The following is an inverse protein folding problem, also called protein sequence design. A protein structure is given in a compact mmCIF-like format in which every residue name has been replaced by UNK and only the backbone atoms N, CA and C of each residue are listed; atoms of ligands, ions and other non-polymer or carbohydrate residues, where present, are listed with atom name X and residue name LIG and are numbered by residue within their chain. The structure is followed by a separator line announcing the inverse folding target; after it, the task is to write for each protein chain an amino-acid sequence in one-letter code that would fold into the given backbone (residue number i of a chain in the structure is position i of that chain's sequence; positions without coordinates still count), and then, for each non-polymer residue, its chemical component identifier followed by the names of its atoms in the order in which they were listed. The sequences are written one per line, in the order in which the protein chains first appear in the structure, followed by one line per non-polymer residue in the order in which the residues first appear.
data_IF_561299398564
#
_entry.id   IF_561299398564
#
_cell.length_a   1.000
_cell.length_b   1.000
_cell.length_c   1.000
_cell.angle_alpha   90.00
_cell.angle_beta   90.00
_cell.angle_gamma   90.00
#
_symmetry.space_group_name_H-M   'P 1'
#
loop_
_entity.id
_entity.type
_entity.pdbx_description
1 polymer ?
#
# COMPACT_ATOMS: atom_id res chain seq x y z
N UNK A 1 9.93 -31.87 33.65
CA UNK A 1 8.87 -30.98 31.97
C UNK A 1 7.50 -31.21 32.97
N UNK A 2 6.85 -31.94 33.28
CA UNK A 2 5.54 -31.89 34.25
C UNK A 2 5.30 -31.19 34.98
N UNK A 3 6.41 -30.03 36.09
CA UNK A 3 6.07 -29.10 36.57
C UNK A 3 5.61 -28.04 36.29
N UNK A 4 6.18 -27.39 35.17
CA UNK A 4 5.11 -26.36 34.24
C UNK A 4 4.22 -26.60 33.83
N UNK A 5 3.82 -27.76 33.00
CA UNK A 5 2.99 -28.22 31.90
C UNK A 5 1.84 -27.83 32.32
N UNK A 6 1.15 -27.34 33.11
CA UNK A 6 -0.10 -27.12 33.64
C UNK A 6 0.38 -25.28 33.64
N UNK A 7 1.17 -24.71 33.73
CA UNK A 7 1.47 -23.54 34.06
C UNK A 7 1.55 -22.75 32.26
N UNK A 8 1.93 -23.79 31.51
CA UNK A 8 1.98 -23.41 30.32
C UNK A 8 1.04 -23.58 29.38
N UNK A 9 0.09 -24.51 30.00
CA UNK A 9 -1.38 -24.83 28.86
C UNK A 9 -2.19 -23.84 29.46
N UNK A 10 -1.83 -23.10 31.02
CA UNK A 10 -3.04 -21.73 30.94
C UNK A 10 -2.77 -21.04 30.15
N UNK A 11 -1.23 -20.06 30.49
CA UNK A 11 -0.50 -19.34 29.62
C UNK A 11 -0.96 -19.33 28.73
N UNK A 12 -0.90 -20.43 27.82
CA UNK A 12 -1.21 -20.64 26.04
C UNK A 12 -3.07 -20.29 25.73
N UNK A 13 -3.71 -20.38 27.19
CA UNK A 13 -5.21 -20.54 26.94
C UNK A 13 -5.73 -19.11 26.99
N UNK A 14 -4.72 -18.40 28.07
CA UNK A 14 -5.16 -16.97 28.19
C UNK A 14 -4.40 -15.58 26.87
N UNK A 15 -3.35 -16.74 26.36
CA UNK A 15 -2.48 -15.22 25.35
C UNK A 15 -3.04 -15.82 24.27
N UNK A 16 -4.14 -17.19 23.75
CA UNK A 16 -4.94 -17.64 23.04
C UNK A 16 -5.75 -16.92 22.94
N UNK A 17 -7.01 -16.39 24.06
CA UNK A 17 -8.08 -15.47 24.28
C UNK A 17 -8.01 -14.08 24.60
N UNK A 18 -6.64 -13.84 24.41
CA UNK A 18 -6.58 -12.10 24.41
C UNK A 18 -5.87 -11.82 23.22
N UNK A 19 -5.43 -12.86 22.37
CA UNK A 19 -5.06 -12.38 20.87
C UNK A 19 -5.95 -12.15 20.56
N UNK A 20 -7.26 -13.37 20.41
CA UNK A 20 -8.78 -13.61 19.53
C UNK A 20 -9.32 -12.11 20.06
N UNK A 21 -9.78 -11.51 21.14
CA UNK A 21 -9.78 -10.32 21.86
C UNK A 21 -9.17 -8.98 20.99
N UNK A 22 -8.07 -8.75 21.10
CA UNK A 22 -7.37 -8.17 20.28
C UNK A 22 -7.30 -7.76 18.60
N UNK A 23 -7.64 -9.19 18.46
CA UNK A 23 -7.70 -9.34 16.82
C UNK A 23 -9.75 -8.64 16.75
N UNK A 24 -10.50 -9.29 17.10
CA UNK A 24 -11.40 -8.48 17.21
C UNK A 24 -11.44 -7.07 17.07
N UNK A 25 -10.93 -6.17 17.86
CA UNK A 25 -10.78 -4.82 18.58
C UNK A 25 -9.69 -4.32 16.99
N UNK A 26 -9.48 -5.32 16.10
CA UNK A 26 -8.40 -4.87 15.02
C UNK A 26 -7.15 -4.34 15.63
N UNK A 27 -6.08 -4.36 16.48
CA UNK A 27 -5.00 -4.41 17.31
C UNK A 27 -4.24 -5.36 16.86
N UNK A 28 -2.94 -5.46 17.09
CA UNK A 28 -2.08 -6.57 16.45
C UNK A 28 -1.54 -7.41 17.45
N UNK A 29 -2.00 -8.86 16.88
CA UNK A 29 -1.33 -9.92 18.01
C UNK A 29 0.11 -10.21 18.22
N UNK A 30 0.47 -10.17 20.03
CA UNK A 30 1.28 -9.83 20.71
C UNK A 30 1.97 -11.60 20.80
N UNK A 31 2.41 -12.17 19.10
CA UNK A 31 3.34 -13.70 20.21
C UNK A 31 4.21 -14.20 18.97
N UNK A 32 4.98 -15.10 18.58
CA UNK A 32 6.14 -15.10 18.26
C UNK A 32 6.55 -15.52 17.19
N UNK A 33 5.39 -15.85 16.07
CA UNK A 33 5.72 -16.74 14.89
C UNK A 33 5.35 -15.00 13.52
N UNK A 34 6.23 -14.24 13.62
CA UNK A 34 6.06 -13.01 12.62
C UNK A 34 6.54 -13.53 11.47
N UNK A 35 7.15 -14.04 11.26
CA UNK A 35 7.81 -15.17 9.73
C UNK A 35 6.26 -15.80 9.05
N UNK A 36 5.04 -16.43 9.52
CA UNK A 36 4.07 -16.65 9.12
C UNK A 36 2.79 -15.70 8.53
N UNK A 37 3.30 -14.56 9.45
CA UNK A 37 2.27 -13.40 8.81
C UNK A 37 2.46 -12.59 7.94
N UNK A 38 3.90 -12.68 7.75
CA UNK A 38 4.37 -12.28 5.70
C UNK A 38 3.89 -12.90 4.64
N UNK A 39 2.91 -14.63 4.94
CA UNK A 39 2.52 -15.19 3.97
C UNK A 39 0.67 -15.47 4.06
N UNK A 40 0.45 -15.26 5.31
CA UNK A 40 -1.01 -14.77 5.44
C UNK A 40 -1.96 -13.86 5.48
N UNK A 41 -1.44 -12.80 5.97
CA UNK A 41 -1.87 -11.48 5.88
C UNK A 41 -0.80 -10.28 5.46
N UNK A 42 -1.16 -10.05 4.25
CA UNK A 42 -0.22 -9.32 3.43
C UNK A 42 -0.73 -7.30 3.98
N UNK A 43 -1.87 -7.34 4.66
CA UNK A 43 -3.00 -6.17 4.83
C UNK A 43 -3.83 -6.21 5.99
N UNK A 44 -4.55 -7.28 6.17
CA UNK A 44 -5.48 -7.65 6.72
C UNK A 44 -5.70 -7.05 8.29
N UNK A 45 -4.50 -6.64 8.57
CA UNK A 45 -4.56 -5.89 9.92
C UNK A 45 -4.39 -4.47 10.23
N UNK A 46 -4.40 -4.12 9.38
CA UNK A 46 -4.15 -2.56 8.98
C UNK A 46 -5.59 -1.59 8.56
N UNK A 47 -5.86 -0.80 8.91
CA UNK A 47 -7.14 0.10 9.20
C UNK A 47 -7.44 0.49 7.77
N UNK A 48 -6.03 0.72 7.36
CA UNK A 48 -5.68 1.47 5.85
C UNK A 48 -4.82 1.21 5.24
N UNK A 49 -4.72 1.13 3.84
CA UNK A 49 -3.60 1.32 2.98
C UNK A 49 -3.41 2.47 2.12
N UNK A 50 -2.42 2.73 1.85
CA UNK A 50 -1.73 4.01 1.10
C UNK A 50 -0.82 3.20 -0.62
N UNK A 51 -1.53 4.10 -1.38
CA UNK A 51 -0.77 4.02 -2.41
C UNK A 51 -0.73 5.23 -3.33
N UNK A 52 0.74 5.54 -4.43
CA UNK A 52 0.68 6.67 -5.30
C UNK A 52 0.19 5.89 -6.84
N UNK A 53 -0.32 6.69 -6.94
CA UNK A 53 -0.79 6.71 -8.48
C UNK A 53 -1.02 7.69 -9.71
N UNK A 54 -0.23 7.68 -11.20
CA UNK A 54 -0.35 8.71 -11.89
C UNK A 54 -1.55 8.73 -12.26
N UNK A 55 -1.51 9.94 -12.80
CA UNK A 55 -2.76 10.21 -13.94
C UNK A 55 -2.38 11.16 -14.74
N UNK A 56 -2.87 10.49 -16.22
CA UNK A 56 -2.53 11.79 -16.84
C UNK A 56 -3.99 12.52 -17.62
N UNK A 57 -3.44 13.51 -18.24
CA UNK A 57 -4.41 14.51 -18.67
C UNK A 57 -4.15 14.70 -19.66
N UNK A 58 -5.86 14.58 -20.87
CA UNK A 58 -5.56 14.21 -22.13
C UNK A 58 -6.90 14.93 -22.40
N UNK A 59 -6.98 15.97 -23.12
CA UNK A 59 -7.95 17.05 -23.25
C UNK A 59 -9.02 17.38 -22.63
N UNK A 60 -8.02 17.56 -21.32
CA UNK A 60 -8.96 18.33 -20.17
C UNK A 60 -9.04 17.11 -18.99
N UNK A 61 -9.82 16.06 -19.63
CA UNK A 61 -10.06 14.67 -19.05
C UNK A 61 -8.77 14.18 -18.20
N UNK A 62 -9.19 14.49 -16.94
CA UNK A 62 -8.27 13.33 -15.99
C UNK A 62 -8.43 11.77 -15.43
N UNK A 63 -7.47 11.25 -16.09
CA UNK A 63 -7.64 9.58 -16.88
C UNK A 63 -6.35 8.96 -15.42
N UNK A 64 -7.05 7.92 -14.56
CA UNK A 64 -5.73 7.09 -14.05
C UNK A 64 -4.78 6.01 -14.75
N UNK A 65 -3.65 6.16 -14.58
CA UNK A 65 -2.92 5.44 -15.81
C UNK A 65 -2.90 4.00 -15.03
N UNK A 66 -3.25 3.03 -15.97
CA UNK A 66 -3.19 1.87 -15.57
C UNK A 66 -1.70 1.28 -15.42
N UNK A 67 -0.79 0.47 -14.60
CA UNK A 67 0.10 -0.11 -14.67
C UNK A 67 -0.06 -1.04 -15.52
N UNK A 68 0.97 -1.37 -16.87
CA UNK A 68 0.49 -2.48 -17.96
C UNK A 68 1.84 -2.95 -18.36
N UNK A 69 2.78 -3.97 -18.68
CA UNK A 69 4.31 -4.19 -18.83
C UNK A 69 4.06 -3.48 -20.24
N UNK A 70 5.28 -2.69 -19.97
CA UNK A 70 5.52 -1.98 -21.18
C UNK A 70 7.57 -2.84 -21.60
N UNK A 71 8.03 -2.77 -23.07
CA UNK A 71 9.36 -3.03 -23.48
C UNK A 71 10.45 -2.81 -22.01
N UNK A 72 10.19 -1.88 -21.17
CA UNK A 72 11.63 -1.85 -20.47
C UNK A 72 11.25 -1.87 -19.15
N UNK A 73 9.83 -1.58 -18.21
CA UNK A 73 9.19 -2.06 -17.07
C UNK A 73 8.34 -3.31 -16.96
N UNK A 74 7.98 -4.06 -16.41
CA UNK A 74 7.30 -5.55 -15.63
C UNK A 74 5.80 -3.62 -15.11
N UNK A 75 4.40 -4.56 -14.94
CA UNK A 75 3.04 -3.55 -14.27
C UNK A 75 3.95 -3.81 -12.89
N UNK A 76 4.17 -4.40 -12.27
CA UNK A 76 5.04 -4.51 -10.67
C UNK A 76 6.32 -3.78 -10.64
N UNK A 77 7.00 -3.46 -11.68
CA UNK A 77 8.42 -2.76 -11.48
C UNK A 77 7.65 -0.76 -11.83
N UNK A 78 6.89 -0.72 -12.29
CA UNK A 78 5.95 0.37 -12.70
C UNK A 78 5.39 1.10 -10.91
N UNK A 79 4.53 -0.13 -10.56
CA UNK A 79 4.08 0.61 -8.95
C UNK A 79 4.68 0.63 -8.23
N UNK A 80 6.11 -0.04 -7.94
CA UNK A 80 7.01 0.00 -7.16
C UNK A 80 7.81 1.44 -7.51
N UNK A 81 8.26 1.74 -8.51
CA UNK A 81 8.37 2.95 -9.09
C UNK A 81 7.75 4.24 -8.67
N UNK A 82 6.89 4.24 -8.85
CA UNK A 82 5.57 5.40 -8.63
C UNK A 82 5.55 5.54 -7.29
N UNK A 83 5.09 4.08 -6.12
CA UNK A 83 5.39 4.79 -4.71
C UNK A 83 6.22 5.08 -3.94
N UNK A 84 7.48 4.43 -4.47
CA UNK A 84 9.10 4.90 -4.05
C UNK A 84 9.02 6.79 -4.10
N UNK A 85 9.19 7.11 -5.74
CA UNK A 85 9.12 8.47 -5.92
C UNK A 85 7.91 9.36 -5.46
N UNK A 86 6.41 8.53 -5.20
CA UNK A 86 5.57 9.38 -4.56
C UNK A 86 5.52 9.75 -3.50
N UNK A 87 5.79 8.37 -3.02
CA UNK A 87 6.01 8.51 -1.08
C UNK A 87 7.26 9.54 -0.84
N UNK A 88 8.65 9.82 -1.52
CA UNK A 88 9.46 11.05 -1.74
C UNK A 88 8.97 12.15 -1.50
N UNK A 89 8.21 12.46 -2.51
CA UNK A 89 7.46 13.51 -3.12
C UNK A 89 6.47 14.25 -2.01
N UNK A 90 5.51 13.44 -1.69
CA UNK A 90 4.81 13.61 -0.42
C UNK A 90 4.87 13.55 1.19
N UNK A 91 6.31 13.05 1.03
CA UNK A 91 6.95 13.85 2.47
C UNK A 91 8.06 14.74 2.27
N UNK A 92 8.10 15.78 1.32
CA UNK A 92 8.90 16.86 0.50
C UNK A 92 10.33 16.24 0.77
N UNK A 93 10.87 14.92 0.32
CA UNK A 93 12.31 14.57 0.35
C UNK A 93 12.61 14.74 -0.86
N UNK A 94 13.31 15.71 -1.10
CA UNK A 94 14.24 15.98 -2.64
C UNK A 94 13.32 16.37 -3.53
N UNK A 95 12.19 17.00 -3.39
CA UNK A 95 11.06 17.08 -4.24
C UNK A 95 11.17 17.21 -5.19
N UNK A 96 11.90 18.19 -5.73
CA UNK A 96 11.78 18.71 -6.87
C UNK A 96 12.98 18.06 -8.17
N UNK A 97 13.84 16.80 -7.30
CA UNK A 97 14.48 16.30 -7.71
C UNK A 97 13.53 14.76 -8.47
N UNK A 98 12.82 14.18 -6.84
CA UNK A 98 12.07 13.36 -7.58
C UNK A 98 10.98 13.37 -8.12
N UNK A 99 10.33 14.67 -8.34
CA UNK A 99 9.58 14.69 -9.31
C UNK A 99 9.97 14.74 -10.75
N UNK A 100 10.59 15.14 -10.83
CA UNK A 100 11.73 15.39 -12.31
C UNK A 100 11.69 14.14 -12.68
N UNK A 101 12.21 13.32 -11.97
CA UNK A 101 12.57 11.65 -12.15
C UNK A 101 11.15 10.61 -12.54
N UNK A 102 10.28 10.99 -11.69
CA UNK A 102 8.72 10.62 -12.20
C UNK A 102 7.90 11.36 -13.15
N UNK A 103 8.67 12.37 -13.52
CA UNK A 103 8.26 12.83 -14.53
C UNK A 103 8.64 12.31 -15.76
N UNK A 104 10.26 12.11 -16.14
CA UNK A 104 10.87 11.35 -16.95
C UNK A 104 10.32 10.00 -17.12
N UNK A 105 10.24 8.87 -16.00
CA UNK A 105 9.55 7.94 -16.10
C UNK A 105 8.12 7.74 -17.01
N UNK A 106 7.16 8.99 -16.04
CA UNK A 106 6.06 8.68 -16.64
C UNK A 106 6.03 9.30 -17.99
N UNK A 107 6.65 9.98 -19.04
CA UNK A 107 6.83 10.40 -20.51
C UNK A 107 7.63 9.21 -21.10
N UNK A 108 8.03 9.17 -20.18
CA UNK A 108 8.69 7.37 -20.91
C UNK A 108 7.99 5.57 -21.58
N UNK A 109 6.72 5.95 -20.39
CA UNK A 109 5.54 4.53 -20.35
C UNK A 109 5.32 4.84 -20.80
N UNK A 110 4.18 6.18 -20.99
CA UNK A 110 3.39 7.28 -21.42
C UNK A 110 2.95 7.89 -21.87
N UNK A 111 3.80 8.19 -22.96
CA UNK A 111 3.88 9.53 -23.26
C UNK A 111 2.73 10.08 -24.29
N UNK A 112 1.57 9.19 -24.40
CA UNK A 112 0.26 9.76 -24.94
C UNK A 112 -0.53 10.77 -23.94
N UNK A 113 0.39 10.92 -22.95
CA UNK A 113 -0.62 12.28 -22.35
C UNK A 113 0.24 13.42 -22.21
N UNK A 114 -0.54 14.70 -22.27
CA UNK A 114 -0.43 16.09 -22.06
C UNK A 114 0.66 16.33 -20.52
N UNK A 115 -0.06 15.91 -19.68
CA UNK A 115 0.39 16.43 -18.49
C UNK A 115 0.21 14.93 -17.32
N UNK A 116 0.85 14.61 -16.45
CA UNK A 116 0.64 13.90 -15.13
C UNK A 116 0.51 14.37 -13.96
N UNK A 117 -0.49 14.03 -13.12
CA UNK A 117 -0.35 14.17 -11.95
C UNK A 117 -0.43 13.30 -11.04
N UNK A 118 0.26 13.61 -9.96
CA UNK A 118 0.39 12.58 -8.79
C UNK A 118 -0.98 12.51 -7.75
N UNK A 119 -0.93 11.64 -7.15
CA UNK A 119 -2.19 11.49 -6.41
C UNK A 119 -2.36 10.11 -5.60
N UNK A 120 -2.56 10.45 -4.16
CA UNK A 120 -2.13 10.10 -3.30
C UNK A 120 -3.54 9.04 -2.95
N UNK A 121 -3.63 7.58 -3.19
CA UNK A 121 -4.89 6.66 -3.23
C UNK A 121 -4.86 6.12 -1.37
N UNK A 122 -5.53 6.29 -0.59
CA UNK A 122 -6.17 5.64 0.64
C UNK A 122 -7.52 4.92 0.02
N UNK A 123 -7.18 3.69 0.97
CA UNK A 123 -8.30 2.62 0.67
C UNK A 123 -8.33 1.86 2.04
N UNK A 124 -9.32 0.98 2.66
CA UNK A 124 -9.37 0.44 3.48
C UNK A 124 -9.10 -1.45 3.31
N UNK A 125 -8.43 -1.96 4.12
CA UNK A 125 -7.92 -3.27 3.42
C UNK A 125 -9.09 -4.07 3.83
N UNK A 126 -10.25 -3.55 4.94
CA UNK A 126 -11.52 -4.32 4.96
C UNK A 126 -12.12 -4.61 4.23
N UNK A 127 -12.27 -3.53 3.22
CA UNK A 127 -13.38 -3.85 2.35
C UNK A 127 -12.91 -4.45 0.94
N UNK A 128 -11.58 -4.90 0.96
CA UNK A 128 -11.29 -6.02 -0.64
C UNK A 128 -12.00 -7.25 -0.16
N UNK A 129 -12.87 -7.37 -1.56
CA UNK A 129 -13.59 -8.32 -1.97
C UNK A 129 -15.13 -7.35 -1.93
N UNK A 130 -15.09 -7.01 -1.05
CA UNK A 130 -16.44 -6.46 -1.64
C UNK A 130 -16.98 -6.02 -3.20
N UNK A 131 -18.22 -5.65 -3.06
CA UNK A 131 -18.76 -5.14 -4.46
C UNK A 131 -17.81 -3.88 -5.06
N UNK A 132 -17.98 -3.17 -4.19
CA UNK A 132 -16.90 -1.44 -4.54
C UNK A 132 -16.35 -1.23 -2.97
N UNK A 133 -15.09 -1.24 -3.15
CA UNK A 133 -13.89 -0.89 -2.08
C UNK A 133 -14.10 0.86 -2.42
N UNK A 134 -14.27 1.37 -1.79
CA UNK A 134 -14.08 3.13 -1.55
C UNK A 134 -12.56 3.68 -1.21
N UNK A 135 -12.15 4.69 -2.47
CA UNK A 135 -10.67 4.59 -2.54
C UNK A 135 -11.12 6.36 -2.64
N UNK A 136 -10.22 7.18 -1.77
CA UNK A 136 -10.10 8.31 -1.38
C UNK A 136 -9.14 8.60 -2.10
N UNK A 137 -8.83 10.01 -2.72
CA UNK A 137 -7.89 10.29 -3.38
C UNK A 137 -7.64 11.93 -3.06
N UNK A 138 -6.23 11.95 -2.80
CA UNK A 138 -5.74 13.47 -3.08
C UNK A 138 -4.59 13.75 -3.75
N UNK A 139 -4.99 14.54 -4.90
CA UNK A 139 -3.95 15.42 -5.51
C UNK A 139 -2.54 16.08 -4.57
N UNK A 140 -1.38 15.33 -4.80
CA UNK A 140 -0.04 15.09 -4.10
C UNK A 140 1.00 16.90 -4.91
N UNK A 141 0.77 16.51 -6.63
CA UNK A 141 1.31 17.68 -7.28
C UNK A 141 1.16 17.03 -8.62
N UNK A 142 1.23 18.14 -9.33
CA UNK A 142 1.16 18.02 -10.91
C UNK A 142 2.83 17.96 -11.15
N UNK A 143 3.41 17.26 -12.07
CA UNK A 143 4.99 16.38 -12.53
C UNK A 143 5.42 17.42 -13.95
#
# INVERSE_FOLDING_TARGET
MKKYTRYLFFFSLIMSLTSLAIKEKGYNEIYPFASWKLFTVPSGGEASGERYKLYGINHGDTIRILNTPVKSYEANDEEFIVNTYGGKIDHNEDKKGNMKKLLIFAKDTRPEFQEYLLYKETYSPREIGEKKMKIDKKIITRL
#
